data_IF_545808213312
#
_entry.id   IF_545808213312
#
_cell.length_a   1.000
_cell.length_b   1.000
_cell.length_c   1.000
_cell.angle_alpha   90.00
_cell.angle_beta   90.00
_cell.angle_gamma   90.00
#
_symmetry.space_group_name_H-M   'P 1'
#
loop_
_entity.id
_entity.type
_entity.pdbx_description
1 polymer ?
#
# COMPACT_ATOMS: atom_id res chain seq x y z
N UNK A 1 -48.66 13.94 36.07
CA UNK A 1 -47.22 13.42 36.06
C UNK A 1 -46.67 12.38 35.43
N UNK A 2 -47.61 11.45 35.27
CA UNK A 2 -46.90 10.46 34.74
C UNK A 2 -46.75 10.62 32.72
N UNK A 3 -47.39 11.09 32.55
CA UNK A 3 -47.17 11.36 31.14
C UNK A 3 -46.18 11.95 30.53
N UNK A 4 -45.69 13.03 31.62
CA UNK A 4 -43.76 13.13 31.05
C UNK A 4 -42.69 12.70 31.44
N UNK A 5 -42.62 12.09 32.34
CA UNK A 5 -42.12 11.12 32.95
C UNK A 5 -41.85 9.62 32.04
N UNK A 6 -42.92 9.24 31.00
CA UNK A 6 -42.90 8.36 30.43
C UNK A 6 -42.45 9.49 28.84
N UNK A 7 -42.44 10.39 28.49
CA UNK A 7 -41.90 10.99 27.53
C UNK A 7 -40.09 11.01 27.42
N UNK A 8 -40.21 11.47 28.83
CA UNK A 8 -38.50 11.51 28.87
C UNK A 8 -37.75 10.25 28.80
N UNK A 9 -38.55 9.14 29.29
CA UNK A 9 -37.55 7.84 29.47
C UNK A 9 -37.54 7.70 27.82
N UNK A 10 -38.31 7.48 27.38
CA UNK A 10 -38.58 7.04 25.63
C UNK A 10 -37.63 8.02 25.29
N UNK A 11 -37.29 9.42 25.47
CA UNK A 11 -36.12 10.44 24.66
C UNK A 11 -34.92 9.65 25.24
N UNK A 12 -34.47 9.32 26.03
CA UNK A 12 -33.59 8.17 27.18
C UNK A 12 -32.73 7.72 26.45
N UNK A 13 -34.09 6.42 26.24
CA UNK A 13 -34.05 5.40 24.93
C UNK A 13 -33.44 5.31 24.05
N UNK A 14 -34.27 6.46 22.97
CA UNK A 14 -33.96 6.54 21.83
C UNK A 14 -32.61 7.32 21.74
N UNK A 15 -31.99 8.48 22.38
CA UNK A 15 -30.77 8.72 22.39
C UNK A 15 -29.69 7.95 23.02
N UNK A 16 -29.97 6.90 23.55
CA UNK A 16 -28.85 6.33 24.02
C UNK A 16 -28.76 5.26 22.93
N UNK A 17 -29.84 5.09 22.53
CA UNK A 17 -29.63 3.80 21.45
C UNK A 17 -29.10 4.61 20.01
N UNK A 18 -29.45 5.77 19.94
CA UNK A 18 -28.48 6.81 18.58
C UNK A 18 -27.13 6.45 19.02
N UNK A 19 -26.69 6.76 19.88
CA UNK A 19 -25.67 7.12 20.70
C UNK A 19 -24.91 5.60 20.30
N UNK A 20 -25.39 4.47 20.40
CA UNK A 20 -24.68 3.22 20.71
C UNK A 20 -24.53 2.33 19.71
N UNK A 21 -25.79 3.04 18.51
CA UNK A 21 -25.70 2.99 17.26
C UNK A 21 -24.70 3.84 16.72
N UNK A 22 -24.33 4.92 16.45
CA UNK A 22 -23.49 5.49 16.29
C UNK A 22 -21.64 4.83 16.77
N UNK A 23 -21.82 4.55 17.92
CA UNK A 23 -20.86 4.11 18.33
C UNK A 23 -19.93 2.36 18.22
N UNK A 24 -21.21 1.38 17.71
CA UNK A 24 -21.06 0.18 17.13
C UNK A 24 -21.08 0.46 15.99
N UNK A 25 -21.35 1.69 15.19
CA UNK A 25 -21.68 1.79 13.46
C UNK A 25 -19.75 1.24 13.55
N UNK A 26 -19.08 0.60 12.86
CA UNK A 26 -17.62 0.22 12.34
C UNK A 26 -17.14 1.57 11.44
N UNK A 27 -16.73 2.24 12.06
CA UNK A 27 -16.37 3.76 11.28
C UNK A 27 -16.46 4.90 11.75
N UNK A 28 -16.51 5.57 13.14
CA UNK A 28 -16.98 6.28 13.54
C UNK A 28 -14.96 6.60 14.45
N UNK A 29 -14.82 8.34 13.79
CA UNK A 29 -14.11 9.23 14.27
C UNK A 29 -12.51 8.99 15.03
N UNK A 30 -12.45 7.70 15.75
CA UNK A 30 -11.57 7.28 16.61
C UNK A 30 -10.31 6.42 15.54
N UNK A 31 -11.18 5.77 14.67
CA UNK A 31 -10.58 4.79 13.64
C UNK A 31 -9.42 5.32 12.60
N UNK A 32 -9.09 6.40 12.63
CA UNK A 32 -8.00 6.93 11.93
C UNK A 32 -6.37 7.09 12.10
N UNK A 33 -6.30 7.19 13.46
CA UNK A 33 -4.67 7.14 14.29
C UNK A 33 -4.51 5.69 14.22
N UNK A 34 -5.22 4.94 14.31
CA UNK A 34 -4.92 3.69 14.86
C UNK A 34 -4.83 2.20 13.64
N UNK A 35 -5.30 2.97 12.39
CA UNK A 35 -4.78 2.02 10.81
C UNK A 35 -3.68 2.93 10.57
N UNK A 36 -3.50 4.45 10.50
CA UNK A 36 -2.02 5.22 9.92
C UNK A 36 -0.88 4.24 10.94
N UNK A 37 -1.15 4.55 11.80
CA UNK A 37 -0.20 3.77 12.76
C UNK A 37 0.72 2.60 12.52
N UNK A 38 -0.47 1.54 12.55
CA UNK A 38 -0.58 0.01 12.08
C UNK A 38 0.27 0.05 10.40
N UNK A 39 -0.37 1.16 9.52
CA UNK A 39 0.39 0.88 8.48
C UNK A 39 1.35 1.14 8.22
N UNK A 40 1.65 1.92 9.17
CA UNK A 40 3.50 2.87 9.15
C UNK A 40 4.35 1.46 9.80
N UNK A 41 3.55 0.57 10.30
CA UNK A 41 4.40 -0.43 11.61
C UNK A 41 4.45 -1.50 10.50
N UNK A 42 3.38 -1.84 9.41
CA UNK A 42 3.62 -2.94 8.58
C UNK A 42 4.67 -2.68 7.32
N UNK A 43 4.87 -0.86 7.22
CA UNK A 43 6.18 -0.61 5.84
C UNK A 43 7.01 -0.78 6.19
N UNK A 44 7.19 -0.41 7.50
CA UNK A 44 8.86 -0.56 8.28
C UNK A 44 9.19 -1.89 8.54
N UNK A 45 8.16 -2.56 9.06
CA UNK A 45 8.63 -4.27 9.07
C UNK A 45 9.02 -4.54 7.96
N UNK A 46 7.88 -4.15 6.54
CA UNK A 46 8.28 -4.96 4.92
C UNK A 46 9.92 -4.67 4.51
N UNK A 47 9.94 -3.06 4.62
CA UNK A 47 11.43 -2.21 4.79
C UNK A 47 12.78 -2.97 5.37
N UNK A 48 12.47 -3.46 6.87
CA UNK A 48 13.30 -4.53 7.24
C UNK A 48 14.04 -5.43 6.71
N UNK A 49 12.60 -6.45 6.13
CA UNK A 49 13.01 -7.42 5.77
C UNK A 49 13.21 -7.29 4.21
N UNK A 50 12.75 -6.78 3.35
CA UNK A 50 13.21 -6.43 1.93
C UNK A 50 15.32 -6.19 2.12
N UNK A 51 15.27 -5.10 2.59
CA UNK A 51 16.59 -4.83 3.46
C UNK A 51 17.50 -5.87 3.38
N UNK A 52 17.25 -6.83 4.60
CA UNK A 52 17.95 -7.85 4.91
C UNK A 52 17.89 -9.02 3.75
N UNK A 53 16.79 -9.29 3.03
CA UNK A 53 16.79 -10.03 1.90
C UNK A 53 17.82 -9.83 0.54
N UNK A 54 17.64 -8.13 0.41
CA UNK A 54 18.95 -7.36 -0.35
C UNK A 54 20.14 -8.22 -0.29
N UNK A 55 20.54 -7.27 0.90
CA UNK A 55 21.51 -7.83 1.36
C UNK A 55 22.38 -9.14 1.47
N UNK A 56 21.28 -9.94 2.13
CA UNK A 56 21.65 -11.60 1.93
C UNK A 56 22.06 -11.65 0.64
N UNK A 57 21.13 -11.45 -0.82
CA UNK A 57 21.13 -11.87 -1.76
C UNK A 57 22.97 -10.90 -2.01
N UNK A 58 22.80 -9.91 -2.01
CA UNK A 58 24.66 -9.50 -2.25
C UNK A 58 25.37 -9.98 -1.70
N UNK A 59 26.02 -10.47 -0.67
CA UNK A 59 26.45 -11.66 0.24
C UNK A 59 26.73 -12.48 -0.03
N UNK A 60 25.68 -12.98 -0.98
CA UNK A 60 26.03 -14.48 -1.61
C UNK A 60 26.60 -14.72 -2.67
N UNK A 61 26.59 -13.03 -3.43
CA UNK A 61 27.10 -12.62 -4.49
C UNK A 61 28.98 -12.91 -3.99
N UNK A 62 29.93 -13.41 -5.09
CA UNK A 62 30.88 -14.05 -4.18
C UNK A 62 32.10 -13.07 -4.26
N UNK A 63 32.43 -12.10 -3.50
CA UNK A 63 33.04 -11.13 -3.32
C UNK A 63 34.36 -11.64 -2.52
N UNK A 64 34.17 -13.05 -1.98
CA UNK A 64 35.18 -14.00 -1.29
C UNK A 64 35.16 -15.39 -1.15
N UNK A 65 35.29 -15.83 -2.84
CA UNK A 65 36.20 -16.76 -3.06
C UNK A 65 37.26 -16.82 -4.35
N UNK A 66 38.60 -17.26 -3.77
CA UNK A 66 39.64 -16.36 -4.73
C UNK A 66 39.81 -17.34 -6.33
N UNK A 67 38.01 -17.60 -6.57
CA UNK A 67 38.16 -17.97 -8.08
C UNK A 67 36.93 -17.85 -8.48
N UNK A 68 36.44 -16.85 -9.36
CA UNK A 68 35.15 -15.91 -10.34
C UNK A 68 34.78 -16.96 -11.47
N UNK A 69 33.73 -17.78 -11.01
CA UNK A 69 33.01 -18.53 -11.75
C UNK A 69 32.62 -17.64 -13.02
N UNK A 70 32.89 -18.23 -14.65
CA UNK A 70 31.75 -17.53 -15.37
C UNK A 70 30.45 -17.05 -15.24
N UNK A 71 29.38 -17.93 -14.52
CA UNK A 71 28.11 -17.69 -13.70
C UNK A 71 28.43 -16.84 -12.70
N UNK A 72 29.41 -16.32 -12.38
CA UNK A 72 29.50 -15.47 -10.95
C UNK A 72 30.44 -14.14 -11.92
N UNK A 73 30.63 -14.00 -13.01
CA UNK A 73 31.21 -12.77 -13.73
C UNK A 73 29.94 -12.11 -14.86
N UNK A 74 29.05 -12.83 -15.23
CA UNK A 74 27.31 -13.02 -15.50
C UNK A 74 26.62 -12.35 -14.51
N UNK A 75 26.75 -12.63 -13.53
CA UNK A 75 25.82 -12.38 -12.46
C UNK A 75 25.88 -10.54 -11.66
N UNK A 76 27.00 -10.48 -12.01
CA UNK A 76 27.51 -8.66 -11.98
C UNK A 76 27.20 -7.92 -13.37
N UNK A 77 26.51 -8.06 -14.20
CA UNK A 77 25.12 -7.49 -15.13
C UNK A 77 23.77 -7.39 -14.65
N UNK A 78 23.53 -8.51 -13.98
CA UNK A 78 22.15 -8.13 -13.39
C UNK A 78 22.44 -7.49 -11.75
N UNK A 79 23.16 -6.61 -11.41
CA UNK A 79 22.45 -5.82 -10.34
C UNK A 79 22.38 -4.52 -11.02
N UNK A 80 21.09 -3.94 -10.63
CA UNK A 80 20.67 -3.48 -11.45
C UNK A 80 21.44 -1.72 -10.83
N UNK A 81 21.08 -0.59 -11.63
CA UNK A 81 21.59 0.61 -11.40
C UNK A 81 21.14 1.24 -10.61
N UNK A 82 22.03 2.22 -10.08
CA UNK A 82 21.20 2.85 -8.60
C UNK A 82 19.63 3.20 -8.60
N UNK A 83 19.19 3.85 -9.66
CA UNK A 83 17.87 4.13 -10.14
C UNK A 83 16.96 3.16 -10.13
N UNK A 84 17.27 2.20 -10.67
CA UNK A 84 16.33 0.71 -11.03
C UNK A 84 16.53 0.02 -10.01
N UNK A 85 17.71 0.33 -8.65
CA UNK A 85 17.75 -0.43 -7.75
C UNK A 85 16.44 -0.18 -6.33
N UNK A 86 16.82 1.46 -6.45
CA UNK A 86 15.82 2.05 -5.91
C UNK A 86 13.94 1.67 -5.95
N UNK A 87 13.79 1.97 -7.59
CA UNK A 87 12.60 1.58 -8.30
C UNK A 87 12.29 0.35 -7.91
N UNK A 88 13.24 -1.24 -8.01
CA UNK A 88 12.83 -2.09 -7.62
C UNK A 88 12.94 -2.54 -6.12
N UNK A 89 13.44 -1.83 -5.13
CA UNK A 89 13.39 -1.95 -3.69
C UNK A 89 12.06 -1.20 -3.35
N UNK A 90 11.67 -0.28 -3.78
CA UNK A 90 10.37 0.64 -3.47
C UNK A 90 9.34 -0.73 -3.77
N UNK A 91 9.07 -1.46 -5.00
CA UNK A 91 8.35 -1.88 -5.50
C UNK A 91 8.57 -3.67 -4.46
N UNK A 92 9.02 -3.86 -4.08
CA UNK A 92 9.62 -4.98 -3.39
C UNK A 92 8.90 -4.62 -1.71
N UNK A 93 9.04 -3.94 -1.00
CA UNK A 93 8.73 -3.04 -0.19
C UNK A 93 6.98 -2.89 -0.09
N UNK A 94 6.67 -2.37 -1.19
CA UNK A 94 5.19 -2.11 -1.43
C UNK A 94 4.49 -3.63 -1.75
N UNK A 95 4.71 -4.54 -2.24
CA UNK A 95 4.01 -5.78 -2.55
C UNK A 95 4.19 -6.70 -1.16
N UNK A 96 5.30 -6.50 -0.27
CA UNK A 96 5.19 -7.02 0.91
C UNK A 96 4.16 -6.68 2.10
N UNK A 97 4.50 -5.44 1.93
CA UNK A 97 3.10 -4.14 2.60
C UNK A 97 1.83 -4.83 2.26
N UNK A 98 1.83 -4.91 1.10
CA UNK A 98 0.35 -5.04 0.80
C UNK A 98 0.12 -6.30 0.93
N UNK A 99 0.79 -7.41 1.21
CA UNK A 99 0.49 -8.75 1.47
C UNK A 99 0.56 -8.90 2.85
N UNK A 100 1.35 -8.71 3.54
CA UNK A 100 0.97 -8.57 4.97
C UNK A 100 -0.29 -7.42 5.39
N UNK A 101 -0.89 -6.14 4.90
CA UNK A 101 -1.83 -5.82 5.37
C UNK A 101 -3.51 -6.48 4.82
N UNK A 102 -2.90 -7.33 3.84
CA UNK A 102 -4.09 -8.47 3.63
C UNK A 102 -3.97 -9.75 4.59
N UNK A 103 -2.77 -9.93 4.74
CA UNK A 103 -3.18 -11.35 6.07
C UNK A 103 -3.83 -10.95 7.38
N UNK A 104 -3.02 -9.38 7.58
CA UNK A 104 -3.64 -9.04 8.73
C UNK A 104 -4.96 -8.60 8.92
N UNK A 105 -5.55 -8.57 7.96
CA UNK A 105 -7.51 -8.91 8.05
C UNK A 105 -7.57 -7.11 7.54
N UNK A 106 -7.57 -6.39 7.06
CA UNK A 106 -7.96 -5.51 6.17
C UNK A 106 -8.67 -5.64 5.17
N UNK A 107 -9.12 -6.87 5.03
CA UNK A 107 -10.03 -7.55 3.94
C UNK A 107 -11.57 -6.51 4.24
N UNK A 108 -11.87 -5.78 2.80
CA UNK A 108 -13.36 -6.28 2.66
C UNK A 108 -14.04 -7.88 1.61
N UNK A 109 -14.39 -8.37 2.67
CA UNK A 109 -15.01 -9.78 2.19
C UNK A 109 -14.80 -10.62 0.78
N UNK A 110 -14.60 -11.35 0.80
CA UNK A 110 -14.34 -12.13 -0.26
C UNK A 110 -12.79 -12.79 -0.90
N UNK A 111 -13.05 -14.36 -0.70
CA UNK A 111 -12.11 -15.20 -0.96
C UNK A 111 -11.50 -15.69 -2.28
N UNK A 112 -11.94 -14.88 -2.85
CA UNK A 112 -11.41 -15.02 -4.17
C UNK A 112 -11.18 -13.38 -4.94
N UNK A 113 -10.68 -12.24 -4.32
CA UNK A 113 -9.85 -11.27 -5.00
C UNK A 113 -8.81 -11.16 -5.14
N UNK A 114 -7.66 -10.53 -6.29
CA UNK A 114 -6.71 -9.83 -6.03
C UNK A 114 -6.19 -9.11 -5.01
N UNK A 115 -4.83 -9.31 -4.13
CA UNK A 115 -4.45 -8.59 -2.79
C UNK A 115 -4.97 -6.96 -3.28
N UNK A 116 -4.71 -6.20 -3.97
CA UNK A 116 -4.50 -5.01 -4.42
C UNK A 116 -6.19 -4.52 -4.31
N UNK A 117 -6.99 -5.75 -4.84
CA UNK A 117 -8.68 -5.21 -5.16
C UNK A 117 -9.03 -5.05 -3.73
N UNK A 118 -8.30 -6.20 -2.34
CA UNK A 118 -9.11 -6.32 -0.90
C UNK A 118 -8.58 -5.15 -0.50
N UNK A 119 -8.04 -4.49 -0.57
CA UNK A 119 -7.83 -2.91 0.23
C UNK A 119 -8.37 -1.90 -0.04
N UNK A 120 -8.93 -0.83 0.50
CA UNK A 120 -9.22 0.34 0.53
C UNK A 120 -8.14 1.22 -0.45
N UNK A 121 -8.38 2.16 -1.45
CA UNK A 121 -7.89 2.90 -2.51
C UNK A 121 -7.10 4.14 -1.59
N UNK A 122 -7.34 4.49 -0.24
CA UNK A 122 -6.77 4.99 0.44
C UNK A 122 -5.60 4.34 1.41
N UNK A 123 -5.94 3.93 1.84
CA UNK A 123 -5.23 2.33 2.04
C UNK A 123 -3.84 1.98 1.50
N UNK A 124 -4.12 1.83 0.05
CA UNK A 124 -3.06 1.26 -1.20
C UNK A 124 -2.36 2.44 -1.40
N UNK A 125 -2.84 4.15 -0.84
CA UNK A 125 -2.49 5.29 -1.29
C UNK A 125 -1.07 5.55 -0.27
N UNK A 126 -1.55 5.47 0.96
CA UNK A 126 -0.85 5.28 2.60
C UNK A 126 0.52 4.42 1.94
N UNK A 127 0.38 2.96 1.74
CA UNK A 127 1.39 1.94 1.85
C UNK A 127 2.33 2.53 0.76
N UNK A 128 1.87 3.06 -0.36
CA UNK A 128 2.20 3.56 -1.94
C UNK A 128 3.38 4.16 -1.36
N UNK A 129 3.23 5.54 -0.49
CA UNK A 129 3.53 6.97 -0.08
C UNK A 129 4.44 6.63 1.01
N UNK A 130 4.66 5.49 1.66
CA UNK A 130 5.20 5.17 2.51
C UNK A 130 6.44 3.81 2.52
N UNK A 131 5.98 3.50 1.23
CA UNK A 131 6.83 2.45 0.22
C UNK A 131 7.99 3.32 -0.90
N UNK A 132 7.65 4.24 -0.91
CA UNK A 132 8.27 5.06 -2.40
C UNK A 132 7.82 4.44 -3.32
N UNK A 133 7.31 3.87 -3.65
CA UNK A 133 6.56 2.94 -4.65
C UNK A 133 5.66 3.90 -5.18
N UNK A 134 5.24 5.09 -5.29
CA UNK A 134 4.04 5.97 -5.79
C UNK A 134 3.85 5.08 -7.11
N UNK A 135 2.27 5.04 -7.38
CA UNK A 135 1.61 4.53 -8.37
C UNK A 135 2.28 5.34 -9.80
N UNK A 136 3.03 4.86 -10.42
CA UNK A 136 3.84 5.14 -11.70
C UNK A 136 2.68 5.22 -12.79
N UNK A 137 1.42 5.03 -12.44
CA UNK A 137 0.52 5.45 -13.85
C UNK A 137 -0.18 5.95 -12.89
N UNK A 138 0.50 7.58 -13.41
CA UNK A 138 -0.20 8.99 -13.82
C UNK A 138 0.00 8.38 -15.09
N UNK A 139 -1.09 9.26 -15.43
CA UNK A 139 -0.76 9.03 -17.06
C UNK A 139 0.14 9.54 -17.79
N UNK A 140 0.87 8.89 -18.67
CA UNK A 140 2.66 9.41 -19.06
C UNK A 140 2.63 10.50 -19.39
N UNK A 141 3.04 11.71 -18.56
CA UNK A 141 3.55 12.72 -19.02
C UNK A 141 4.02 12.67 -20.27
N UNK A 142 3.35 13.48 -21.32
CA UNK A 142 3.82 14.20 -22.30
C UNK A 142 3.62 15.54 -23.13
N UNK A 143 4.60 15.90 -23.74
CA UNK A 143 4.40 17.35 -23.95
C UNK A 143 3.17 17.74 -24.69
N UNK A 144 2.50 18.56 -24.68
CA UNK A 144 1.56 19.44 -25.56
C UNK A 144 2.36 19.94 -26.72
N UNK A 145 1.96 18.67 -27.69
CA UNK A 145 3.07 19.26 -28.88
C UNK A 145 2.08 18.65 -30.21
N UNK A 146 2.13 18.80 -31.32
CA UNK A 146 1.13 18.71 -32.24
C UNK A 146 1.75 16.84 -32.70
N UNK A 147 3.33 16.57 -32.21
CA UNK A 147 3.32 15.07 -32.96
C UNK A 147 2.99 14.43 -31.73
N UNK A 148 3.15 14.49 -29.92
CA UNK A 148 2.47 13.95 -29.18
C UNK A 148 1.22 13.78 -28.88
N UNK A 149 0.37 15.14 -29.53
CA UNK A 149 -1.21 14.86 -29.27
C UNK A 149 -1.65 13.73 -30.23
N UNK A 150 -0.99 13.36 -31.92
CA UNK A 150 -1.59 12.45 -32.63
C UNK A 150 -1.33 11.20 -31.76
N UNK A 151 -0.74 10.67 -30.95
CA UNK A 151 -0.73 9.54 -30.35
C UNK A 151 -1.06 9.51 -28.86
N UNK A 152 -2.14 10.66 -28.56
CA UNK A 152 -3.09 10.10 -27.31
C UNK A 152 -3.93 9.88 -27.46
N UNK A 153 -4.29 8.71 -26.94
CA UNK A 153 -5.52 7.55 -26.35
C UNK A 153 -6.79 8.81 -26.19
N UNK A 154 -8.13 8.20 -26.99
CA UNK A 154 -9.12 8.95 -26.87
C UNK A 154 -9.79 9.75 -25.80
N UNK A 155 -9.07 9.32 -24.57
CA UNK A 155 -9.40 9.73 -23.36
C UNK A 155 -8.36 11.22 -22.86
N UNK A 156 -7.74 11.23 -23.98
CA UNK A 156 -5.92 12.42 -23.55
C UNK A 156 -5.49 12.24 -22.77
N UNK A 157 -5.58 10.45 -22.37
CA UNK A 157 -3.99 10.45 -21.79
C UNK A 157 -2.70 9.92 -22.87
N UNK A 158 -1.86 10.13 -22.57
CA UNK A 158 -0.52 9.53 -23.64
C UNK A 158 -0.40 7.99 -23.72
N UNK A 159 -0.60 7.79 -24.64
CA UNK A 159 -0.11 6.38 -25.35
C UNK A 159 1.92 6.26 -24.80
N UNK A 160 2.16 5.28 -23.54
CA UNK A 160 3.32 4.97 -23.84
C UNK A 160 3.92 4.42 -24.95
#
# INVERSE_FOLDING_TARGET
MRARAMLGAVLAITCAGAVFSFLLRPGGLLWGETEESQVRGIVEASRLLVDKSIYAAMRRNPHRREVISPSQLLSFSKLPEPTSHAASRAAEVMEASVQEAVRRGHLRSGAAQPPTDALSEALLSTIANLSGCLPHMLPPRCPDTCLANKYRLITGACNN
#
